data_IF_013345264123
#
_entry.id   IF_013345264123
#
_cell.length_a   1.000
_cell.length_b   1.000
_cell.length_c   1.000
_cell.angle_alpha   90.00
_cell.angle_beta   90.00
_cell.angle_gamma   90.00
#
_symmetry.space_group_name_H-M   'P 1'
#
loop_
_entity.id
_entity.type
_entity.pdbx_description
1 polymer ?
#
# COMPACT_ATOMS: atom_id res chain seq x y z
N UNK A 1 -10.51 -2.01 -20.36
CA UNK A 1 -11.09 -1.15 -19.32
C UNK A 1 -9.72 -0.92 -18.20
N UNK A 2 -9.21 0.22 -18.08
CA UNK A 2 -7.84 1.28 -17.50
C UNK A 2 -8.13 1.16 -16.29
N UNK A 3 -8.05 0.66 -15.45
CA UNK A 3 -8.37 0.71 -13.69
C UNK A 3 -6.80 2.05 -13.64
N UNK A 4 -7.30 2.61 -12.94
CA UNK A 4 -6.24 3.40 -12.57
C UNK A 4 -6.01 3.00 -11.24
N UNK A 5 -4.43 3.50 -11.26
CA UNK A 5 -3.76 2.80 -9.83
C UNK A 5 -4.24 3.46 -8.51
N UNK A 6 -4.90 4.13 -8.64
CA UNK A 6 -6.11 4.89 -7.44
C UNK A 6 -6.65 4.61 -7.13
N UNK A 7 -7.90 3.50 -7.92
CA UNK A 7 -8.52 2.86 -7.78
C UNK A 7 -7.96 1.29 -6.78
N UNK A 8 -6.73 0.84 -7.11
CA UNK A 8 -6.81 -0.45 -6.57
C UNK A 8 -6.13 -0.50 -5.19
N UNK A 9 -5.25 0.57 -4.87
CA UNK A 9 -5.44 0.99 -3.13
C UNK A 9 -6.48 1.38 -2.54
N UNK A 10 -6.87 0.34 -1.74
CA UNK A 10 -8.00 0.64 -0.43
C UNK A 10 -7.81 0.32 0.92
N UNK A 11 -8.49 0.87 2.26
CA UNK A 11 -8.30 0.28 3.22
C UNK A 11 -9.28 -0.48 3.81
N UNK A 12 -9.12 -1.49 4.28
CA UNK A 12 -10.16 -2.41 4.74
C UNK A 12 -9.92 -2.89 6.02
N UNK A 13 -10.58 -3.17 7.01
CA UNK A 13 -9.94 -3.87 8.65
C UNK A 13 -8.82 -3.29 8.71
N UNK A 14 -9.01 -2.21 9.15
CA UNK A 14 -7.60 -1.28 9.24
C UNK A 14 -5.77 -1.40 8.60
N UNK A 15 -6.23 -2.31 7.18
CA UNK A 15 -5.26 -3.03 6.76
C UNK A 15 -5.31 -2.26 5.16
N UNK A 16 -4.07 -1.97 4.46
CA UNK A 16 -3.99 -1.55 3.02
C UNK A 16 -4.06 -2.93 2.56
N UNK A 17 -4.69 -3.05 1.25
CA UNK A 17 -4.90 -3.94 0.62
C UNK A 17 -4.60 -3.15 -0.97
N UNK A 18 -4.08 -3.79 -2.07
CA UNK A 18 -4.00 -3.87 -3.30
C UNK A 18 -4.30 -4.55 -3.79
N UNK A 19 -5.66 -4.11 -5.31
CA UNK A 19 -6.03 -4.93 -5.93
C UNK A 19 -5.77 -4.47 -7.45
N UNK A 20 -4.85 -4.81 -8.08
CA UNK A 20 -4.15 -4.64 -9.83
C UNK A 20 -5.25 -5.01 -10.44
N UNK A 21 -5.53 -6.05 -10.55
CA UNK A 21 -6.32 -6.85 -10.97
C UNK A 21 -7.60 -7.43 -10.45
N UNK A 22 -6.85 -9.24 -10.64
CA UNK A 22 -8.27 -10.00 -10.29
C UNK A 22 -7.66 -10.35 -8.73
N UNK A 23 -6.44 -10.37 -8.03
CA UNK A 23 -6.16 -10.84 -6.92
C UNK A 23 -5.92 -9.66 -5.90
N UNK A 24 -6.67 -9.95 -4.81
CA UNK A 24 -6.16 -8.99 -3.44
C UNK A 24 -5.41 -9.09 -2.94
N UNK A 25 -3.97 -8.43 -2.58
CA UNK A 25 -2.88 -8.61 -1.71
C UNK A 25 -2.90 -7.38 -0.96
N UNK A 26 -2.54 -8.40 0.56
CA UNK A 26 -2.46 -7.54 1.87
C UNK A 26 -0.66 -7.11 1.71
N UNK A 27 -0.77 -4.88 1.61
CA UNK A 27 0.56 -4.84 1.45
C UNK A 27 0.63 -4.28 2.83
N UNK A 28 0.13 -4.17 3.77
CA UNK A 28 0.19 -3.08 4.94
C UNK A 28 1.83 -3.37 5.43
N UNK A 29 1.97 -4.40 6.01
CA UNK A 29 3.00 -4.62 6.58
C UNK A 29 4.71 -3.98 5.59
N UNK A 30 4.59 -4.24 4.18
CA UNK A 30 5.37 -3.38 3.25
C UNK A 30 5.13 -1.80 3.49
N UNK A 31 3.84 -1.61 3.22
CA UNK A 31 3.64 0.36 3.19
C UNK A 31 4.51 0.64 4.73
N UNK A 32 4.22 -0.02 6.11
CA UNK A 32 4.59 0.19 7.15
C UNK A 32 6.25 0.45 6.95
N UNK A 33 6.88 -0.94 6.65
CA UNK A 33 8.13 -0.86 6.52
C UNK A 33 8.98 0.43 5.50
N UNK A 34 8.24 0.73 4.23
CA UNK A 34 8.22 2.04 3.92
C UNK A 34 8.72 2.92 4.17
N UNK A 35 7.49 3.39 5.09
CA UNK A 35 6.95 4.49 6.19
C UNK A 35 8.37 4.74 7.24
N UNK A 36 8.83 3.74 7.91
CA UNK A 36 9.73 3.41 8.65
C UNK A 36 10.99 3.39 8.27
N UNK A 37 11.76 3.16 6.69
CA UNK A 37 13.01 3.85 6.28
C UNK A 37 12.39 5.17 5.86
N UNK A 38 11.79 5.94 5.16
CA UNK A 38 11.35 7.02 5.23
C UNK A 38 11.34 8.40 6.38
N UNK A 39 11.26 7.82 7.37
CA UNK A 39 11.38 8.10 8.38
C UNK A 39 12.42 8.55 9.33
N UNK A 40 13.40 6.98 8.69
CA UNK A 40 15.13 6.66 9.25
C UNK A 40 15.82 8.00 8.28
N UNK A 41 15.54 8.14 6.84
CA UNK A 41 16.23 8.75 5.69
C UNK A 41 15.72 10.54 6.48
N UNK A 42 14.98 11.00 7.12
CA UNK A 42 14.50 12.51 7.51
C UNK A 42 15.11 12.44 8.61
N UNK A 43 15.57 11.42 9.17
CA UNK A 43 16.49 11.59 10.75
C UNK A 43 17.81 11.97 10.41
N UNK A 44 18.43 12.24 9.53
CA UNK A 44 19.86 12.41 8.73
C UNK A 44 19.73 13.84 8.14
#
# INVERSE_FOLDING_TARGET
>A
MSVTAKEMIYLKNNRIYFTPYLKEYDITDHIQELIEQLENLKRN
#
